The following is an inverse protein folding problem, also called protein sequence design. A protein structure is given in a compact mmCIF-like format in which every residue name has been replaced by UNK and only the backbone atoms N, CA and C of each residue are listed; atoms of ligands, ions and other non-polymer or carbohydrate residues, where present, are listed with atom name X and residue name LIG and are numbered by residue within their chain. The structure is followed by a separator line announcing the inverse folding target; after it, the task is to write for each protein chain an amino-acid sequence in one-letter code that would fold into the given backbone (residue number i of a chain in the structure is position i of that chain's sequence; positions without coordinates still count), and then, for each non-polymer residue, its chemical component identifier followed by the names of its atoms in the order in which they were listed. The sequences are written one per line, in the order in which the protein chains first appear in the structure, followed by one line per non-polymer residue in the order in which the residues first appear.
data_IF_728079285848
#
_entry.id   IF_728079285848
#
_cell.length_a   1.000
_cell.length_b   1.000
_cell.length_c   1.000
_cell.angle_alpha   90.00
_cell.angle_beta   90.00
_cell.angle_gamma   90.00
#
_symmetry.space_group_name_H-M   'P 1'
#
loop_
_entity.id
_entity.type
_entity.pdbx_description
1 polymer ?
#
# COMPACT_ATOMS: atom_id res chain seq x y z
N UNK A 1 -1.19 11.71 61.83
CA UNK A 1 -1.54 10.80 60.98
C UNK A 1 -2.03 11.54 59.55
N UNK A 2 -1.02 12.30 58.68
CA UNK A 2 -0.99 12.37 57.10
C UNK A 2 -1.95 11.87 56.72
N UNK A 3 -2.51 12.33 56.13
CA UNK A 3 -3.80 11.45 54.54
C UNK A 3 -3.14 11.71 53.78
N UNK A 4 -2.58 11.24 52.85
CA UNK A 4 -2.27 11.69 51.39
C UNK A 4 -3.71 11.64 50.55
N UNK A 5 -3.66 12.68 49.61
CA UNK A 5 -4.77 12.43 48.92
C UNK A 5 -4.07 12.27 47.75
N UNK A 6 -4.61 11.43 46.58
CA UNK A 6 -4.31 11.17 45.46
C UNK A 6 -5.39 12.11 44.85
N UNK A 7 -4.60 12.37 43.39
CA UNK A 7 -5.02 13.68 42.35
C UNK A 7 -6.23 12.47 41.44
N UNK A 8 -6.57 13.23 40.55
CA UNK A 8 -7.60 12.71 39.67
C UNK A 8 -7.31 12.27 38.48
N UNK A 9 -8.17 11.31 38.50
CA UNK A 9 -8.14 10.49 37.14
C UNK A 9 -7.28 10.90 36.17
N UNK A 10 -7.15 10.55 35.15
CA UNK A 10 -6.61 11.03 33.47
C UNK A 10 -8.15 9.67 32.80
N UNK A 11 -9.57 10.69 32.65
CA UNK A 11 -10.29 10.08 32.04
C UNK A 11 -9.69 10.36 30.45
N UNK A 12 -8.99 9.71 29.32
CA UNK A 12 -9.67 9.70 28.00
C UNK A 12 -10.58 9.49 27.80
N UNK A 13 -10.74 10.72 27.21
CA UNK A 13 -12.50 10.90 26.09
C UNK A 13 -11.92 9.85 24.87
N UNK A 14 -13.70 9.41 24.91
CA UNK A 14 -13.99 8.75 24.04
C UNK A 14 -14.47 9.70 23.08
N UNK A 15 -13.71 10.01 22.04
CA UNK A 15 -14.37 10.76 20.50
C UNK A 15 -15.22 9.33 19.73
N UNK A 16 -16.00 8.85 19.71
CA UNK A 16 -17.02 8.41 18.79
C UNK A 16 -17.91 9.11 17.70
N UNK A 17 -17.02 10.07 16.98
CA UNK A 17 -18.37 10.52 15.54
C UNK A 17 -18.27 9.27 15.06
N UNK A 18 -19.77 9.51 14.83
CA UNK A 18 -20.16 8.39 14.08
C UNK A 18 -19.25 8.20 12.26
N UNK A 19 -19.00 7.46 12.36
CA UNK A 19 -18.42 6.81 10.87
C UNK A 19 -18.96 6.76 9.84
N UNK A 20 -20.62 6.86 9.41
CA UNK A 20 -21.40 7.30 8.59
C UNK A 20 -21.43 8.97 8.12
N UNK A 21 -21.02 9.67 8.86
CA UNK A 21 -21.34 11.23 8.35
C UNK A 21 -19.83 11.62 7.63
N UNK A 22 -18.98 11.05 8.33
CA UNK A 22 -17.69 11.25 7.24
C UNK A 22 -17.36 11.09 6.34
N UNK A 23 -18.15 9.45 5.83
CA UNK A 23 -17.58 8.67 5.08
C UNK A 23 -18.60 9.37 3.63
N UNK A 24 -19.82 10.20 4.16
CA UNK A 24 -20.55 10.48 3.22
C UNK A 24 -20.27 12.27 2.72
N UNK A 25 -19.48 13.13 3.33
CA UNK A 25 -18.98 14.21 3.48
C UNK A 25 -17.51 13.72 2.61
N UNK A 26 -16.87 13.20 2.74
CA UNK A 26 -15.71 12.67 1.79
C UNK A 26 -16.06 12.12 0.27
N UNK A 27 -17.18 11.25 0.32
CA UNK A 27 -17.70 11.41 -1.02
C UNK A 27 -18.56 12.00 -2.07
N UNK A 28 -18.73 13.03 -1.18
CA UNK A 28 -19.21 13.80 -2.08
C UNK A 28 -18.67 15.07 -2.73
N UNK A 29 -16.82 15.33 -1.67
CA UNK A 29 -16.67 16.01 -1.77
C UNK A 29 -15.45 16.07 -3.23
N UNK A 30 -15.42 14.55 -3.71
CA UNK A 30 -14.63 13.85 -4.45
C UNK A 30 -15.33 14.20 -5.42
N UNK A 31 -16.72 13.93 -5.29
CA UNK A 31 -17.40 13.89 -6.61
C UNK A 31 -17.39 15.44 -7.39
N UNK A 32 -17.20 16.25 -6.36
CA UNK A 32 -17.57 18.13 -6.83
C UNK A 32 -16.20 18.84 -7.17
N UNK A 33 -14.69 17.89 -7.29
CA UNK A 33 -13.44 18.54 -7.92
C UNK A 33 -12.83 17.19 -9.26
N UNK A 34 -13.64 16.76 -9.51
CA UNK A 34 -13.08 15.69 -10.62
C UNK A 34 -13.40 16.50 -11.65
N UNK A 35 -12.28 17.62 -11.71
CA UNK A 35 -11.96 17.92 -13.29
C UNK A 35 -11.85 16.88 -14.09
N UNK A 36 -12.79 16.76 -15.03
CA UNK A 36 -13.15 15.51 -16.13
C UNK A 36 -12.07 15.28 -16.98
N UNK A 37 -10.39 14.83 -16.18
CA UNK A 37 -9.45 14.25 -17.02
C UNK A 37 -9.93 13.10 -17.92
N UNK A 38 -10.42 12.66 -19.00
CA UNK A 38 -10.89 11.88 -19.73
C UNK A 38 -9.62 10.49 -19.49
N UNK A 39 -10.62 9.72 -19.07
CA UNK A 39 -10.11 7.80 -18.76
C UNK A 39 -9.80 7.76 -19.86
N UNK A 40 -8.49 7.77 -20.15
CA UNK A 40 -7.33 7.58 -21.32
C UNK A 40 -6.33 6.52 -20.85
N UNK A 41 -6.24 5.38 -21.11
CA UNK A 41 -4.79 4.62 -20.66
C UNK A 41 -3.64 5.39 -20.84
N UNK A 42 -2.80 5.14 -20.29
CA UNK A 42 -1.54 5.64 -20.35
C UNK A 42 -0.84 5.45 -21.16
N UNK A 43 -0.60 6.48 -22.00
CA UNK A 43 0.31 6.52 -23.40
C UNK A 43 1.98 5.73 -22.86
N UNK A 44 3.14 5.20 -23.74
CA UNK A 44 3.72 4.59 -23.21
C UNK A 44 4.77 5.37 -22.76
N UNK A 45 4.92 6.61 -23.15
CA UNK A 45 6.05 7.59 -22.79
C UNK A 45 5.47 8.16 -21.59
N UNK A 46 4.18 8.56 -21.10
CA UNK A 46 3.32 9.10 -19.68
C UNK A 46 4.31 7.58 -18.79
N UNK A 47 3.83 6.00 -19.25
CA UNK A 47 4.31 5.31 -18.34
C UNK A 47 5.86 5.17 -18.30
N UNK A 48 6.69 5.18 -18.86
CA UNK A 48 7.97 5.16 -19.29
C UNK A 48 9.04 6.13 -17.95
N UNK A 49 8.08 7.56 -18.75
CA UNK A 49 8.77 8.75 -17.39
C UNK A 49 8.32 8.66 -15.81
N UNK A 50 6.61 8.62 -15.76
CA UNK A 50 6.16 8.66 -14.45
C UNK A 50 6.14 7.38 -13.65
N UNK A 51 6.25 6.27 -14.28
CA UNK A 51 5.81 4.84 -13.37
C UNK A 51 6.60 3.99 -13.44
N UNK A 52 7.23 3.49 -14.51
CA UNK A 52 8.44 2.52 -14.96
C UNK A 52 9.35 2.30 -13.89
N UNK A 53 9.94 3.45 -13.27
CA UNK A 53 11.49 3.37 -12.35
C UNK A 53 10.93 2.90 -11.30
N UNK A 54 9.15 2.75 -10.79
CA UNK A 54 8.85 1.84 -9.90
C UNK A 54 8.56 0.10 -9.84
N UNK A 55 7.98 0.12 -11.11
CA UNK A 55 7.28 -1.08 -11.57
C UNK A 55 8.49 -2.49 -11.15
N UNK A 56 7.78 -3.55 -11.09
CA UNK A 56 8.27 -4.45 -11.37
C UNK A 56 9.21 -5.01 -12.67
N UNK A 57 10.13 -6.49 -12.23
CA UNK A 57 11.16 -6.35 -13.21
C UNK A 57 10.19 -7.33 -14.44
N UNK A 58 10.83 -6.67 -15.93
CA UNK A 58 9.92 -6.89 -17.15
C UNK A 58 9.80 -8.86 -17.07
N UNK A 59 11.04 -9.00 -16.45
CA UNK A 59 10.87 -10.89 -16.71
C UNK A 59 9.45 -11.53 -15.98
N UNK A 60 8.47 -10.82 -14.91
CA UNK A 60 7.46 -10.74 -14.39
C UNK A 60 6.05 -11.11 -14.64
N UNK A 61 6.49 -10.27 -15.57
CA UNK A 61 5.20 -9.60 -16.50
C UNK A 61 4.10 -10.81 -17.02
N UNK A 62 4.58 -11.73 -17.20
CA UNK A 62 3.47 -12.87 -17.90
C UNK A 62 3.50 -13.89 -17.04
N UNK A 63 4.32 -13.64 -15.80
CA UNK A 63 3.64 -14.74 -14.65
C UNK A 63 2.55 -14.05 -13.70
N UNK A 64 2.36 -13.08 -13.98
CA UNK A 64 1.13 -12.51 -12.64
C UNK A 64 -0.27 -12.34 -13.48
N UNK A 65 -1.15 -12.21 -12.96
CA UNK A 65 -2.62 -12.38 -13.27
C UNK A 65 -3.07 -10.98 -13.63
N UNK A 66 -3.53 -10.88 -14.39
CA UNK A 66 -3.68 -9.84 -15.68
C UNK A 66 -5.68 -9.16 -14.87
N UNK A 67 -6.47 -10.10 -13.81
CA UNK A 67 -7.48 -9.76 -13.12
C UNK A 67 -7.62 -9.31 -11.99
N UNK A 68 -8.23 -7.74 -11.64
CA UNK A 68 -8.16 -6.89 -11.17
C UNK A 68 -8.74 -7.90 -9.52
N UNK A 69 -9.85 -9.06 -9.74
CA UNK A 69 -10.52 -10.10 -8.95
C UNK A 69 -9.41 -10.87 -7.99
N UNK A 70 -8.26 -11.03 -8.89
CA UNK A 70 -7.33 -11.72 -8.03
C UNK A 70 -6.57 -11.25 -7.20
N UNK A 71 -6.80 -9.98 -6.56
CA UNK A 71 -6.57 -8.99 -5.59
C UNK A 71 -7.43 -9.28 -4.17
N UNK A 72 -8.29 -9.75 -4.53
CA UNK A 72 -10.13 -10.08 -3.47
C UNK A 72 -9.40 -10.88 -2.48
N UNK A 73 -10.04 -10.42 -1.18
CA UNK A 73 -9.23 -11.43 -0.12
C UNK A 73 -8.09 -10.91 1.03
N UNK A 74 -8.20 -11.72 1.99
CA UNK A 74 -7.48 -11.18 3.29
C UNK A 74 -5.71 -11.82 3.14
N UNK A 75 -4.86 -11.15 2.80
CA UNK A 75 -3.12 -11.43 2.23
C UNK A 75 -2.35 -11.21 3.89
N UNK A 76 -1.57 -12.26 3.85
CA UNK A 76 -0.82 -12.12 5.05
C UNK A 76 0.74 -11.81 4.49
N UNK A 77 1.91 -11.10 5.12
CA UNK A 77 3.00 -11.23 5.04
C UNK A 77 3.86 -12.21 5.45
N UNK A 78 4.78 -12.68 4.67
CA UNK A 78 5.97 -13.59 4.33
C UNK A 78 7.29 -13.14 5.00
N UNK A 79 7.45 -12.89 6.46
CA UNK A 79 8.32 -11.86 6.99
C UNK A 79 9.83 -12.70 6.29
N UNK A 80 9.84 -14.27 6.49
CA UNK A 80 10.69 -14.72 5.72
C UNK A 80 11.69 -14.92 4.64
N UNK A 81 10.44 -14.21 3.77
CA UNK A 81 10.45 -14.53 2.00
C UNK A 81 11.19 -13.38 1.61
N UNK A 82 10.17 -11.72 2.58
CA UNK A 82 10.20 -10.23 2.37
C UNK A 82 11.66 -9.93 2.53
N UNK A 83 12.06 -8.62 1.80
CA UNK A 83 13.30 -7.78 2.09
C UNK A 83 12.96 -7.10 3.61
N UNK A 84 14.39 -7.02 4.21
CA UNK A 84 14.14 -5.64 4.82
C UNK A 84 13.40 -4.34 4.76
N UNK A 85 13.03 -4.25 6.05
CA UNK A 85 12.05 -2.41 5.16
C UNK A 85 12.80 -1.36 6.22
N UNK A 86 13.58 -1.46 7.17
CA UNK A 86 14.25 -0.44 8.14
C UNK A 86 15.12 0.36 7.51
N UNK A 87 15.75 0.13 6.21
CA UNK A 87 16.43 1.05 5.40
C UNK A 87 15.45 2.20 4.96
N UNK A 88 14.54 2.16 4.54
CA UNK A 88 13.36 2.52 3.84
C UNK A 88 12.45 3.31 4.37
N UNK A 89 12.10 2.79 5.89
CA UNK A 89 11.75 3.30 6.90
C UNK A 89 12.54 4.61 7.15
N UNK A 90 13.59 3.94 8.05
CA UNK A 90 14.64 4.88 8.43
C UNK A 90 14.48 6.22 7.79
N UNK A 91 14.51 6.02 6.00
CA UNK A 91 14.94 7.14 5.10
C UNK A 91 13.70 7.91 5.08
N UNK A 92 12.43 7.19 5.60
CA UNK A 92 10.90 8.35 5.60
C UNK A 92 10.88 8.75 6.78
N UNK A 93 11.61 8.68 7.95
CA UNK A 93 12.12 9.27 9.00
C UNK A 93 10.96 8.90 10.46
N UNK A 94 10.69 7.25 10.00
CA UNK A 94 9.91 6.73 11.51
C UNK A 94 10.53 6.46 11.94
N UNK A 95 10.41 6.37 13.05
CA UNK A 95 11.23 6.29 14.93
C UNK A 95 11.54 4.94 14.77
N UNK A 96 12.82 4.86 14.82
CA UNK A 96 13.36 3.31 15.49
C UNK A 96 12.67 2.02 16.28
N UNK A 97 11.49 2.63 17.14
CA UNK A 97 10.45 1.88 17.67
C UNK A 97 9.57 1.17 16.83
N UNK A 98 9.05 1.99 16.03
CA UNK A 98 8.15 1.69 15.27
C UNK A 98 8.75 0.86 14.14
N UNK A 99 9.94 1.13 14.06
CA UNK A 99 10.48 0.12 12.58
C UNK A 99 11.05 -1.05 13.09
N UNK A 100 11.14 -1.53 14.55
CA UNK A 100 11.14 -2.81 14.88
C UNK A 100 10.19 -3.56 15.16
N UNK A 101 9.36 -2.89 15.68
CA UNK A 101 7.52 -3.40 15.60
C UNK A 101 7.32 -3.74 14.56
N UNK A 102 7.44 -2.85 13.35
CA UNK A 102 6.95 -3.60 12.08
C UNK A 102 7.61 -4.23 11.14
N UNK A 103 8.82 -4.59 11.53
CA UNK A 103 10.14 -5.36 10.70
C UNK A 103 9.65 -6.75 11.48
N UNK A 104 9.09 -6.90 12.67
CA UNK A 104 8.76 -8.57 13.10
C UNK A 104 6.91 -8.79 13.22
N UNK A 105 6.19 -7.54 12.20
CA UNK A 105 4.79 -8.09 12.70
C UNK A 105 4.42 -8.18 10.93
N UNK A 106 3.78 -9.92 11.34
CA UNK A 106 3.03 -9.90 10.03
C UNK A 106 1.78 -9.89 9.71
N UNK A 107 1.57 -8.62 9.23
CA UNK A 107 0.63 -7.52 8.84
C UNK A 107 -0.23 -8.57 8.10
N UNK A 108 -1.78 -8.31 8.30
CA UNK A 108 -2.72 -8.59 7.17
C UNK A 108 -3.09 -7.25 6.49
N UNK A 109 -3.44 -7.77 5.15
CA UNK A 109 -3.66 -6.50 4.33
C UNK A 109 -5.77 -7.17 3.83
N UNK A 110 -6.61 -6.87 3.62
CA UNK A 110 -7.70 -6.93 3.21
C UNK A 110 -8.31 -6.36 1.56
N UNK A 111 -8.17 -6.98 0.84
CA UNK A 111 -8.40 -6.29 -0.34
C UNK A 111 -10.05 -6.36 -0.62
N UNK A 112 -10.15 -5.42 -0.84
CA UNK A 112 -11.87 -5.60 -1.67
C UNK A 112 -12.20 -4.89 -2.69
N UNK A 113 -12.86 -5.57 -3.89
CA UNK A 113 -12.92 -4.76 -5.36
C UNK A 113 -14.85 -3.93 -4.90
N UNK A 114 -14.26 -2.48 -5.21
CA UNK A 114 -15.44 -1.67 -4.96
C UNK A 114 -16.26 -1.65 -6.48
N UNK A 115 -15.21 -1.51 -7.52
CA UNK A 115 -15.37 -1.83 -8.92
C UNK A 115 -14.35 -2.61 -9.64
N UNK A 116 -14.76 -3.18 -9.92
CA UNK A 116 -14.00 -4.18 -10.87
C UNK A 116 -14.24 -4.04 -12.43
N UNK A 117 -13.41 -2.84 -12.89
CA UNK A 117 -13.27 -2.74 -14.21
C UNK A 117 -11.25 -3.17 -14.81
N UNK A 118 -11.90 -3.54 -15.86
CA UNK A 118 -10.03 -3.98 -16.65
C UNK A 118 -9.05 -2.71 -16.66
N UNK A 119 -9.80 -2.23 -16.88
CA UNK A 119 -8.59 -0.92 -17.23
C UNK A 119 -8.73 0.03 -16.24
N UNK A 120 -9.63 0.24 -15.21
CA UNK A 120 -9.69 1.49 -13.91
C UNK A 120 -10.24 0.54 -12.96
N UNK A 121 -9.95 -0.30 -12.29
CA UNK A 121 -10.31 -0.82 -11.41
C UNK A 121 -10.36 0.16 -9.81
N UNK A 122 -11.10 0.17 -8.83
CA UNK A 122 -11.27 0.60 -7.48
C UNK A 122 -10.88 -0.42 -6.64
N UNK A 123 -10.39 -0.52 -5.80
CA UNK A 123 -9.55 -1.30 -4.84
C UNK A 123 -9.68 -0.42 -3.18
N UNK A 124 -11.00 -1.20 -2.28
CA UNK A 124 -10.36 -0.83 -0.82
C UNK A 124 -9.33 -1.38 0.29
N UNK A 125 -8.44 -1.01 0.05
CA UNK A 125 -7.53 -1.63 1.07
C UNK A 125 -7.45 -1.07 2.46
N UNK A 126 -7.57 -2.38 3.15
CA UNK A 126 -7.32 -2.02 4.56
C UNK A 126 -6.06 -2.96 5.30
N UNK A 127 -5.18 -2.03 5.66
CA UNK A 127 -4.09 -2.89 6.09
C UNK A 127 -4.45 -3.08 8.48
N UNK A 128 -3.81 -4.02 8.93
CA UNK A 128 -4.27 -4.07 9.89
C UNK A 128 -2.66 -4.52 10.57
N UNK A 129 -2.50 -3.28 11.22
CA UNK A 129 -1.08 -2.91 11.82
C UNK A 129 -1.11 -3.46 13.33
N UNK A 130 0.24 -3.27 13.66
CA UNK A 130 0.21 -3.50 15.68
C UNK A 130 -0.79 -2.73 16.14
N UNK A 131 -0.83 -3.43 17.49
CA UNK A 131 -1.65 -2.62 18.12
C UNK A 131 -3.16 -2.12 17.97
N UNK A 132 -3.63 -3.16 17.30
CA UNK A 132 -4.79 -2.42 16.67
C UNK A 132 -4.99 -1.48 15.59
N UNK A 133 -3.86 -0.98 15.10
CA UNK A 133 -4.08 0.13 14.20
C UNK A 133 -4.35 -0.28 13.38
N UNK A 134 -5.50 0.46 12.56
CA UNK A 134 -5.96 0.00 10.95
C UNK A 134 -5.62 1.09 10.35
N UNK A 135 -5.04 0.96 8.84
CA UNK A 135 -5.12 1.56 7.53
C UNK A 135 -5.46 1.15 6.70
N UNK A 136 -7.01 1.86 6.30
CA UNK A 136 -7.82 2.29 5.54
C UNK A 136 -7.55 3.24 3.88
N UNK A 137 -7.61 2.28 3.22
CA UNK A 137 -7.72 3.33 1.30
C UNK A 137 -8.49 3.15 0.92
N UNK A 138 -9.16 3.81 0.18
CA UNK A 138 -9.91 3.49 -1.37
C UNK A 138 -9.05 4.26 -2.04
N UNK A 139 -9.07 3.20 -3.18
CA UNK A 139 -7.72 3.70 -4.68
C UNK A 139 -8.48 3.25 -5.65
N UNK A 140 -8.87 4.46 -6.18
CA UNK A 140 -8.84 4.09 -8.10
C UNK A 140 -7.87 4.02 -8.85
N UNK A 141 -7.33 3.19 -9.03
CA UNK A 141 -6.18 2.99 -10.40
C UNK A 141 -6.91 3.46 -11.97
N UNK A 142 -7.22 4.77 -11.94
CA UNK A 142 -7.84 5.46 -13.31
C UNK A 142 -6.78 6.83 -13.72
N UNK A 143 -5.52 7.05 -12.73
CA UNK A 143 -4.25 7.78 -13.22
C UNK A 143 -4.80 9.16 -12.69
N UNK A 144 -5.85 9.10 -12.14
CA UNK A 144 -6.30 10.60 -11.35
C UNK A 144 -4.96 11.07 -10.31
N UNK A 145 -5.07 12.08 -9.70
CA UNK A 145 -4.47 12.73 -8.70
C UNK A 145 -5.18 12.69 -7.38
N UNK A 146 -4.63 12.24 -6.29
CA UNK A 146 -5.25 12.70 -4.79
C UNK A 146 -4.26 12.80 -3.89
N UNK A 147 -4.53 13.84 -2.81
CA UNK A 147 -3.75 14.16 -1.91
C UNK A 147 -3.66 13.24 -0.56
N UNK A 148 -3.00 12.75 -0.21
CA UNK A 148 -3.11 11.53 0.76
C UNK A 148 -1.81 12.38 2.20
N UNK A 149 -2.78 12.59 3.28
CA UNK A 149 -2.09 12.42 4.39
C UNK A 149 -1.92 11.09 5.51
N UNK A 150 -0.47 11.59 5.55
CA UNK A 150 0.23 10.21 6.58
C UNK A 150 0.79 11.15 7.80
N UNK A 151 0.38 10.51 8.99
CA UNK A 151 0.83 11.15 9.88
C UNK A 151 2.45 11.32 10.12
N UNK A 152 3.08 9.96 9.91
CA UNK A 152 4.41 9.82 10.05
C UNK A 152 4.97 10.77 9.25
N UNK A 153 4.46 10.68 7.73
CA UNK A 153 5.36 10.89 6.27
C UNK A 153 4.90 11.89 5.90
N UNK A 154 4.02 12.76 6.49
CA UNK A 154 3.25 13.94 6.12
C UNK A 154 2.39 13.83 4.74
N UNK A 155 2.03 14.99 3.97
CA UNK A 155 1.40 14.60 2.67
C UNK A 155 1.69 14.90 1.56
N UNK A 156 1.26 13.70 0.81
CA UNK A 156 1.70 13.02 -0.42
C UNK A 156 0.15 13.25 -1.33
N UNK A 157 0.81 13.24 -2.79
CA UNK A 157 0.23 13.88 -3.83
C UNK A 157 0.41 12.40 -4.73
N UNK A 158 -0.94 12.06 -5.18
CA UNK A 158 -0.48 10.36 -5.24
C UNK A 158 -1.36 10.52 -6.81
N UNK A 159 -0.77 9.09 -7.63
CA UNK A 159 -1.42 9.04 -8.98
C UNK A 159 -1.15 7.14 -8.52
N UNK A 160 -2.56 6.53 -8.97
CA UNK A 160 -2.68 5.16 -9.12
C UNK A 160 -2.97 4.75 -10.02
N UNK A 161 -2.54 3.89 -10.67
CA UNK A 161 -2.79 3.18 -12.50
C UNK A 161 -2.85 1.64 -12.54
N UNK A 162 -3.39 1.20 -12.93
CA UNK A 162 -3.80 0.06 -13.19
C UNK A 162 -2.98 -0.49 -14.94
N UNK A 163 -2.22 -1.50 -14.99
CA UNK A 163 -1.20 -1.78 -16.08
C UNK A 163 -1.02 -3.63 -15.65
N UNK A 164 -1.91 -4.06 -17.08
CA UNK A 164 -1.57 -5.38 -17.31
C UNK A 164 -1.12 -6.20 -15.75
N UNK A 165 -2.18 -6.25 -14.66
CA UNK A 165 -2.47 -6.64 -13.67
C UNK A 165 -1.41 -6.52 -12.55
N UNK A 166 -0.95 -5.12 -12.86
CA UNK A 166 -0.26 -4.11 -11.75
C UNK A 166 -0.83 -3.12 -11.45
N UNK A 167 -0.87 -3.31 -10.02
CA UNK A 167 -1.48 -1.78 -9.48
C UNK A 167 -0.32 -0.87 -8.89
N UNK A 168 -0.26 0.05 -9.53
CA UNK A 168 0.96 0.61 -9.09
C UNK A 168 0.74 1.79 -9.09
N UNK A 169 1.03 2.71 -7.49
CA UNK A 169 1.05 4.09 -7.60
C UNK A 169 2.07 4.49 -7.09
N UNK A 170 2.00 6.21 -7.25
CA UNK A 170 3.63 7.07 -7.46
C UNK A 170 2.92 7.89 -6.42
N UNK A 171 3.60 8.28 -5.64
CA UNK A 171 3.42 9.64 -4.56
C UNK A 171 4.52 10.05 -4.50
N UNK A 172 4.41 11.70 -4.55
CA UNK A 172 4.88 12.55 -4.30
C UNK A 172 5.06 13.37 -2.90
N UNK A 173 6.03 13.44 -2.02
CA UNK A 173 6.00 14.42 -1.39
C UNK A 173 7.09 15.40 -0.78
N UNK A 174 7.30 16.11 0.28
CA UNK A 174 8.51 16.73 0.85
C UNK A 174 10.05 16.01 0.63
N UNK A 175 10.05 14.59 1.32
CA UNK A 175 10.99 14.15 1.50
C UNK A 175 12.06 12.95 -0.07
N UNK A 176 10.79 13.14 -1.20
CA UNK A 176 11.26 12.36 -2.10
C UNK A 176 10.06 11.64 -3.05
N UNK A 177 10.07 10.75 -3.94
CA UNK A 177 9.24 9.96 -4.87
C UNK A 177 8.92 8.23 -3.95
N UNK A 178 7.82 7.77 -3.69
CA UNK A 178 7.75 6.56 -3.51
C UNK A 178 6.39 5.97 -4.57
N UNK A 179 7.37 5.10 -4.91
CA UNK A 179 6.34 3.98 -5.70
C UNK A 179 5.87 3.12 -4.78
N UNK A 180 4.95 2.28 -4.94
CA UNK A 180 3.59 0.96 -4.17
C UNK A 180 3.30 0.59 -5.62
N UNK A 181 3.89 -0.83 -5.55
CA UNK A 181 3.58 -2.02 -6.51
C UNK A 181 3.11 -3.57 -6.19
N UNK A 182 1.71 -3.54 -6.50
CA UNK A 182 1.14 -4.86 -6.39
C UNK A 182 0.97 -5.74 -7.06
N UNK A 183 1.54 -6.69 -7.18
CA UNK A 183 0.98 -8.05 -8.03
C UNK A 183 0.69 -9.17 -7.67
N UNK A 184 -0.47 -9.78 -8.87
CA UNK A 184 -1.03 -10.87 -8.15
C UNK A 184 0.31 -12.47 -8.72
N UNK A 185 1.01 -13.56 -8.52
CA UNK A 185 0.78 -14.27 -8.92
C UNK A 185 0.16 -15.66 -8.57
N UNK A 186 -0.44 -16.29 -9.80
CA UNK A 186 -1.57 -17.55 -9.42
C UNK A 186 -0.95 -18.89 -8.52
N UNK A 187 0.56 -18.74 -9.06
CA UNK A 187 1.68 -19.61 -8.33
C UNK A 187 2.91 -18.86 -8.04
N UNK A 188 3.70 -19.59 -7.19
CA UNK A 188 4.90 -19.20 -6.37
C UNK A 188 6.20 -19.24 -8.40
N UNK A 189 6.70 -17.47 -8.59
CA UNK A 189 7.19 -17.80 -9.48
C UNK A 189 8.87 -17.33 -8.78
N UNK A 190 9.03 -17.89 -7.27
CA UNK A 190 10.39 -18.29 -7.48
C UNK A 190 10.22 -19.80 -7.01
N UNK A 191 9.65 -20.35 -7.41
CA UNK A 191 9.88 -22.43 -7.11
C UNK A 191 10.65 -22.37 -8.16
N UNK A 192 11.65 -22.82 -7.83
CA UNK A 192 12.75 -23.26 -8.80
C UNK A 192 13.04 -24.83 -8.18
N UNK A 193 13.22 -25.96 -9.42
CA UNK A 193 12.85 -27.20 -9.33
C UNK A 193 14.10 -28.03 -8.53
N UNK A 194 14.95 -26.96 -7.89
CA UNK A 194 16.15 -27.60 -6.65
C UNK A 194 15.81 -26.95 -5.51
N UNK A 195 14.57 -26.44 -5.18
CA UNK A 195 14.53 -25.32 -3.89
C UNK A 195 12.89 -26.50 -3.23
N UNK A 196 12.95 -27.76 -3.73
CA UNK A 196 11.52 -28.23 -2.84
C UNK A 196 11.76 -28.56 -1.57
N UNK A 197 10.42 -27.57 -1.15
CA UNK A 197 10.67 -27.54 0.64
C UNK A 197 10.46 -25.49 1.07
N UNK A 198 10.70 -24.86 0.09
CA UNK A 198 10.14 -23.53 0.46
C UNK A 198 9.55 -22.51 -0.62
N UNK A 199 8.39 -23.22 -1.60
CA UNK A 199 7.55 -23.15 -2.38
C UNK A 199 6.41 -22.72 -1.23
N UNK A 200 5.60 -21.89 -1.58
CA UNK A 200 4.27 -21.53 -1.13
C UNK A 200 3.20 -21.69 -2.12
N UNK A 201 2.59 -22.75 -1.62
CA UNK A 201 1.70 -23.00 -2.23
C UNK A 201 0.39 -22.08 -2.48
N UNK A 202 0.09 -22.03 -3.94
CA UNK A 202 -1.51 -21.11 -3.95
C UNK A 202 -0.97 -19.53 -4.51
N UNK A 203 -2.05 -18.73 -4.17
CA UNK A 203 -1.44 -17.38 -5.01
C UNK A 203 -0.58 -16.05 -3.76
N UNK A 204 0.17 -16.27 -4.66
CA UNK A 204 1.11 -14.62 -3.80
C UNK A 204 0.97 -13.37 -4.32
N UNK A 205 0.42 -12.42 -3.41
CA UNK A 205 0.77 -11.15 -3.14
C UNK A 205 2.06 -10.65 -3.40
N UNK A 206 3.49 -10.10 -4.12
CA UNK A 206 4.32 -9.06 -4.27
C UNK A 206 3.49 -7.45 -4.50
N UNK A 207 3.87 -7.18 -3.11
CA UNK A 207 3.87 -6.04 -2.90
C UNK A 207 5.55 -5.09 -2.66
N UNK A 208 5.65 -4.38 -3.51
CA UNK A 208 7.40 -3.69 -3.78
C UNK A 208 7.25 -2.00 -3.68
N UNK A 209 8.15 -2.12 -2.51
CA UNK A 209 8.46 -0.54 -2.83
C UNK A 209 9.72 -0.20 -3.18
N UNK A 210 9.45 1.32 -3.87
CA UNK A 210 10.35 2.21 -4.45
C UNK A 210 10.61 3.01 -4.01
N UNK A 211 10.91 3.59 -3.03
CA UNK A 211 11.32 5.36 -2.13
C UNK A 211 12.81 5.71 -3.00
N UNK A 212 12.51 7.34 -3.63
CA UNK A 212 13.64 7.84 -4.47
C UNK A 212 13.65 9.10 -3.52
N UNK A 213 14.47 9.25 -1.85
CA UNK A 213 14.78 10.32 -1.44
C UNK A 213 15.52 11.54 -2.02
N UNK A 214 15.08 12.71 -1.69
CA UNK A 214 15.66 13.83 -2.36
C UNK A 214 17.31 13.43 -2.55
N UNK A 215 17.54 13.71 -3.78
CA UNK A 215 19.48 13.99 -4.26
C UNK A 215 19.56 12.75 -3.68
N UNK A 216 19.09 11.58 -3.28
CA UNK A 216 20.06 10.28 -3.56
C UNK A 216 19.31 9.25 -3.60
N UNK A 217 20.28 7.64 -3.77
CA UNK A 217 20.22 6.46 -4.73
C UNK A 217 18.27 5.83 -4.26
N UNK A 218 17.85 5.67 -4.84
CA UNK A 218 16.38 4.57 -4.89
C UNK A 218 17.09 3.93 -3.86
N UNK A 219 15.37 3.41 -2.71
CA UNK A 219 16.04 2.01 -1.86
C UNK A 219 14.61 1.52 -2.62
N UNK A 220 14.78 0.15 -2.51
CA UNK A 220 13.78 -0.69 -2.73
C UNK A 220 13.44 -2.23 -1.53
N UNK A 221 12.22 -2.25 -1.54
CA UNK A 221 11.85 -3.58 -0.14
C UNK A 221 10.85 -4.34 -0.95
N UNK A 222 11.00 -5.32 -1.15
CA UNK A 222 9.73 -6.31 -1.75
C UNK A 222 9.24 -7.16 -0.32
N UNK A 223 7.96 -7.11 -0.38
CA UNK A 223 6.82 -7.74 0.70
C UNK A 223 6.47 -9.05 0.43
N UNK A 224 6.62 -10.11 0.09
CA UNK A 224 5.94 -11.43 -0.32
C UNK A 224 4.28 -11.74 0.57
N UNK A 225 3.24 -11.97 0.27
CA UNK A 225 2.16 -12.29 1.06
C UNK A 225 1.40 -13.37 0.31
N UNK A 226 0.96 -14.25 1.06
CA UNK A 226 0.13 -15.16 1.04
C UNK A 226 -1.20 -15.09 1.63
N UNK A 227 -1.97 -15.47 0.34
CA UNK A 227 -3.67 -15.16 0.60
C UNK A 227 -3.97 -16.28 1.42
N UNK A 228 -5.13 -15.71 2.43
CA UNK A 228 -5.45 -16.61 3.59
C UNK A 228 -6.76 -17.31 3.58
#
# INVERSE_FOLDING_TARGET
MEAATLGPEVSMTETAASNSDVEKEICAEEKARAVAAPYRPLTHLEYTNSFQLGDIAEVWFDSISRQAAAFRGSWQVLLNRSDPVDDLMKALGISMLKRRVMASYSSITDMELIKDDEKSPVMKITTHLPLNNLKQSVVAFDNTWAEQKDSDTGTWRTWSVWINGRAIQRREGPLGTMFDVRAIFPSDPLATETKAGQEVSGPLMLFKWTYIPTGKQPITSMRWMKKL
#
